data_IF_898674730615
#
_entry.id   IF_898674730615
#
_cell.length_a   1.000
_cell.length_b   1.000
_cell.length_c   1.000
_cell.angle_alpha   90.00
_cell.angle_beta   90.00
_cell.angle_gamma   90.00
#
_symmetry.space_group_name_H-M   'P 1'
#
loop_
_entity.id
_entity.type
_entity.pdbx_description
1 polymer ?
#
# COMPACT_ATOMS: atom_id res chain seq x y z
N UNK A 1 -14.33 -7.98 7.13
CA UNK A 1 -14.33 -7.36 6.39
C UNK A 1 -15.94 -6.34 5.81
N UNK A 2 -16.47 -7.24 5.73
CA UNK A 2 -17.78 -6.48 5.04
C UNK A 2 -18.61 -5.58 6.17
N UNK A 3 -18.03 -5.71 7.51
CA UNK A 3 -18.32 -4.87 8.40
C UNK A 3 -17.77 -3.90 8.66
N UNK A 4 -16.45 -3.34 7.79
CA UNK A 4 -15.66 -2.07 7.35
C UNK A 4 -16.11 -1.09 6.22
N UNK A 5 -16.27 -1.90 4.79
CA UNK A 5 -16.22 -1.80 3.75
C UNK A 5 -17.67 -0.83 3.52
N UNK A 6 -18.92 -1.55 3.80
CA UNK A 6 -20.15 -1.19 3.81
C UNK A 6 -20.31 0.11 4.70
N UNK A 7 -19.79 0.97 4.68
CA UNK A 7 -19.99 2.27 4.94
C UNK A 7 -21.21 3.13 4.17
N UNK A 8 -22.23 3.94 4.99
CA UNK A 8 -23.55 4.65 4.16
C UNK A 8 -22.63 5.70 3.61
N UNK A 9 -23.59 5.66 2.38
CA UNK A 9 -23.29 7.22 1.67
C UNK A 9 -23.02 8.34 2.41
N UNK A 10 -21.85 9.00 2.00
CA UNK A 10 -21.23 10.06 2.97
C UNK A 10 -20.20 10.30 4.49
N UNK A 11 -19.87 9.11 4.29
CA UNK A 11 -18.61 8.91 5.35
C UNK A 11 -17.95 7.69 4.99
N UNK A 12 -16.85 7.86 3.99
CA UNK A 12 -16.13 7.29 3.52
C UNK A 12 -14.89 6.42 4.37
N UNK A 13 -14.50 5.07 4.39
CA UNK A 13 -13.86 4.26 4.96
C UNK A 13 -12.75 3.73 3.95
N UNK A 14 -11.55 3.85 3.89
CA UNK A 14 -10.56 3.39 3.21
C UNK A 14 -10.42 2.03 3.66
N UNK A 15 -10.44 1.35 2.87
CA UNK A 15 -10.57 -0.70 3.54
C UNK A 15 -9.29 -0.73 2.73
N UNK A 16 -8.73 -2.15 3.18
CA UNK A 16 -7.76 -2.71 2.76
C UNK A 16 -7.62 -4.60 2.67
N UNK A 17 -6.81 -5.01 1.99
CA UNK A 17 -6.97 -6.82 2.11
C UNK A 17 -6.92 -7.17 3.72
N UNK A 18 -7.66 -8.13 3.87
CA UNK A 18 -7.35 -8.82 5.56
C UNK A 18 -5.97 -9.20 5.62
N UNK A 19 -5.79 -9.49 7.12
CA UNK A 19 -4.49 -9.67 7.33
C UNK A 19 -3.51 -8.46 7.60
N UNK A 20 -1.92 -8.97 7.21
CA UNK A 20 -0.85 -8.44 7.14
C UNK A 20 -0.80 -7.44 6.13
N UNK A 21 -0.90 -8.17 4.63
CA UNK A 21 -1.50 -7.40 3.24
C UNK A 21 -2.12 -6.20 4.09
N UNK A 22 -3.19 -6.15 4.85
CA UNK A 22 -3.90 -5.20 4.83
C UNK A 22 -2.96 -4.14 5.60
N UNK A 23 -2.35 -4.69 6.67
CA UNK A 23 -1.53 -3.85 7.61
C UNK A 23 -0.65 -2.75 6.92
N UNK A 24 -0.17 -3.54 6.08
CA UNK A 24 0.86 -3.30 5.19
C UNK A 24 0.44 -2.00 4.05
N UNK A 25 -0.43 -2.53 3.69
CA UNK A 25 -1.30 -1.15 2.88
C UNK A 25 -1.94 -0.22 3.52
N UNK A 26 -2.34 -0.21 4.10
CA UNK A 26 -2.95 0.68 5.29
C UNK A 26 -1.49 1.66 6.10
N UNK A 27 -0.84 1.51 6.32
CA UNK A 27 0.59 1.89 6.35
C UNK A 27 1.38 2.67 5.44
N UNK A 28 1.09 2.03 4.24
CA UNK A 28 1.76 2.83 3.13
C UNK A 28 0.65 3.90 2.32
N UNK A 29 -0.72 3.73 2.58
CA UNK A 29 -1.16 4.47 2.01
C UNK A 29 -1.58 6.04 3.36
N UNK A 30 -1.31 5.67 4.95
CA UNK A 30 -1.54 6.78 5.07
C UNK A 30 -0.01 7.36 5.16
N UNK A 31 1.24 7.03 5.02
CA UNK A 31 2.23 7.33 4.41
C UNK A 31 2.09 8.39 3.35
N UNK A 32 1.57 7.90 1.99
CA UNK A 32 1.45 8.76 0.69
C UNK A 32 0.28 9.74 1.28
N UNK A 33 -0.77 9.99 2.15
CA UNK A 33 -1.35 11.16 2.61
C UNK A 33 -0.51 12.16 3.15
N UNK A 34 0.33 11.94 3.95
CA UNK A 34 1.38 12.81 4.85
C UNK A 34 2.43 13.39 3.52
N UNK A 35 2.39 12.30 2.70
CA UNK A 35 3.85 12.93 1.43
C UNK A 35 3.33 14.61 0.88
N UNK A 36 2.01 14.11 0.88
CA UNK A 36 1.47 15.74 0.09
C UNK A 36 2.02 16.78 1.12
N UNK A 37 2.52 16.58 2.56
CA UNK A 37 2.74 17.98 2.57
C UNK A 37 4.29 17.78 3.19
N UNK A 38 4.74 16.47 3.04
CA UNK A 38 6.16 16.27 3.63
C UNK A 38 6.95 15.60 2.36
N UNK A 39 8.03 16.49 1.74
CA UNK A 39 8.97 15.72 0.88
C UNK A 39 9.94 15.08 1.48
N UNK A 40 10.17 14.93 2.59
CA UNK A 40 10.89 13.49 3.02
C UNK A 40 10.22 12.26 3.12
N UNK A 41 8.92 12.59 3.49
CA UNK A 41 7.89 10.95 3.26
C UNK A 41 8.23 10.84 1.67
N UNK A 42 7.72 11.75 0.87
CA UNK A 42 7.31 11.47 -0.25
C UNK A 42 8.53 10.68 -1.21
N UNK A 43 9.67 11.25 -1.02
CA UNK A 43 10.99 10.66 -1.52
C UNK A 43 11.40 9.64 -0.80
N UNK A 44 10.90 8.94 0.12
CA UNK A 44 11.15 7.85 0.84
C UNK A 44 9.92 6.37 0.67
N UNK A 45 8.83 7.20 0.47
CA UNK A 45 7.90 6.57 -0.41
C UNK A 45 8.08 5.81 -1.95
N UNK A 46 8.70 6.78 -2.94
CA UNK A 46 9.16 6.66 -3.69
C UNK A 46 10.75 5.48 -3.46
N UNK A 47 11.52 5.60 -3.29
CA UNK A 47 12.33 4.82 -2.68
C UNK A 47 12.07 3.48 -2.20
N UNK A 48 11.01 3.60 -1.56
CA UNK A 48 10.16 2.02 -1.12
C UNK A 48 9.76 1.55 -2.25
N UNK A 49 9.27 2.41 -3.11
CA UNK A 49 8.05 1.52 -4.37
C UNK A 49 9.37 1.05 -5.40
N UNK A 50 10.88 1.80 -5.72
CA UNK A 50 11.75 1.68 -6.86
C UNK A 50 12.17 0.44 -5.99
N UNK A 51 12.65 0.14 -4.83
CA UNK A 51 12.75 -0.89 -4.37
C UNK A 51 12.38 -2.63 -4.61
N UNK A 52 10.87 -2.18 -4.41
CA UNK A 52 10.18 -3.37 -4.43
C UNK A 52 10.02 -3.71 -5.48
N UNK A 53 10.20 -2.92 -6.98
CA UNK A 53 10.18 -3.03 -8.24
C UNK A 53 11.24 -3.61 -8.66
N UNK A 54 12.44 -3.31 -8.13
CA UNK A 54 13.85 -3.91 -8.16
C UNK A 54 13.74 -5.54 -7.74
N UNK A 55 13.44 -5.35 -6.77
CA UNK A 55 13.08 -7.25 -6.17
C UNK A 55 11.94 -7.80 -7.15
N UNK A 56 11.33 -7.40 -7.59
CA UNK A 56 10.83 -8.43 -8.50
C UNK A 56 10.87 -8.62 -10.29
N UNK A 57 11.94 -7.82 -10.68
CA UNK A 57 12.87 -7.62 -11.44
C UNK A 57 14.18 -8.90 -11.64
N UNK A 58 14.48 -8.76 -10.19
CA UNK A 58 15.79 -9.90 -9.99
C UNK A 58 15.21 -11.12 -9.83
N UNK A 59 13.96 -11.39 -8.90
CA UNK A 59 13.02 -12.52 -9.11
C UNK A 59 13.37 -13.43 -10.25
N UNK A 60 14.03 -14.66 -10.22
CA UNK A 60 13.49 -15.57 -11.58
C UNK A 60 12.29 -15.98 -11.27
N UNK A 61 11.08 -15.87 -12.68
CA UNK A 61 10.41 -16.64 -12.67
C UNK A 61 10.50 -17.83 -12.92
N UNK A 62 10.20 -18.75 -11.83
CA UNK A 62 9.72 -20.18 -11.82
C UNK A 62 8.59 -20.39 -12.44
N UNK A 63 8.55 -20.90 -14.09
CA UNK A 63 7.15 -20.99 -14.27
C UNK A 63 6.34 -22.45 -13.92
N UNK A 64 5.47 -21.85 -13.41
CA UNK A 64 4.38 -23.24 -12.93
C UNK A 64 4.39 -24.64 -14.12
N UNK A 65 4.13 -25.90 -13.94
CA UNK A 65 3.84 -26.57 -14.89
C UNK A 65 2.64 -27.01 -15.70
#
# INVERSE_FOLDING_TARGET
>A
LLSIVQMPRGVPVATFAIGEAGAANAALFAVAQLAVGDAALARALLRFRAAQSGAVRKAKLEMPA
#
